data_IF_134672728743
#
_entry.id   IF_134672728743
#
_cell.length_a   1.000
_cell.length_b   1.000
_cell.length_c   1.000
_cell.angle_alpha   90.00
_cell.angle_beta   90.00
_cell.angle_gamma   90.00
#
_symmetry.space_group_name_H-M   'P 1'
#
loop_
_entity.id
_entity.type
_entity.pdbx_description
1 polymer ?
#
# COMPACT_ATOMS: atom_id res chain seq x y z
N UNK A 1 -61.48 63.22 -60.40
CA UNK A 1 -61.79 62.57 -61.56
C UNK A 1 -61.46 61.56 -62.30
N UNK A 2 -61.76 60.29 -62.34
CA UNK A 2 -61.13 58.97 -62.47
C UNK A 2 -59.93 58.78 -61.39
N UNK A 3 -60.23 57.54 -60.77
CA UNK A 3 -60.91 56.12 -60.81
C UNK A 3 -59.96 54.69 -60.84
N UNK A 4 -60.48 54.27 -59.42
CA UNK A 4 -60.22 52.54 -59.35
C UNK A 4 -59.37 52.08 -59.29
N UNK A 5 -59.03 50.87 -57.93
CA UNK A 5 -58.53 49.67 -58.01
C UNK A 5 -57.56 49.08 -58.52
N UNK A 6 -56.57 48.45 -58.07
CA UNK A 6 -56.81 46.64 -57.10
C UNK A 6 -55.73 46.73 -56.63
N UNK A 7 -55.84 45.55 -55.52
CA UNK A 7 -55.16 44.98 -54.99
C UNK A 7 -53.98 44.24 -55.12
N UNK A 8 -52.74 43.35 -54.54
CA UNK A 8 -52.56 42.40 -54.15
C UNK A 8 -51.29 42.43 -52.96
N UNK A 9 -51.50 41.44 -51.80
CA UNK A 9 -50.61 41.16 -51.11
C UNK A 9 -49.15 40.38 -51.39
N UNK A 10 -48.61 40.71 -50.44
CA UNK A 10 -47.50 39.86 -50.26
C UNK A 10 -46.02 39.94 -49.20
N UNK A 11 -45.12 39.57 -48.27
CA UNK A 11 -45.04 39.84 -47.18
C UNK A 11 -43.76 38.93 -47.01
N UNK A 12 -42.12 40.19 -46.33
CA UNK A 12 -41.40 39.50 -45.97
C UNK A 12 -40.08 39.37 -46.58
N UNK A 13 -38.72 39.87 -46.25
CA UNK A 13 -38.00 40.08 -45.08
C UNK A 13 -36.50 40.29 -45.58
N UNK A 14 -36.23 40.81 -44.50
CA UNK A 14 -33.89 40.80 -44.30
C UNK A 14 -33.20 42.08 -44.31
N UNK A 15 -32.87 42.38 -43.21
CA UNK A 15 -31.52 42.70 -43.26
C UNK A 15 -31.14 44.18 -42.91
N UNK A 16 -30.31 44.95 -42.53
CA UNK A 16 -29.34 45.42 -41.91
C UNK A 16 -28.59 46.17 -41.04
N UNK A 17 -27.29 45.31 -40.83
CA UNK A 17 -26.19 45.66 -40.09
C UNK A 17 -26.16 46.27 -38.70
N UNK A 18 -25.23 45.98 -37.55
CA UNK A 18 -24.75 45.74 -36.93
C UNK A 18 -23.40 47.39 -37.02
N UNK A 19 -23.24 48.16 -36.20
CA UNK A 19 -22.15 48.78 -35.07
C UNK A 19 -21.79 49.05 -33.92
N UNK A 20 -20.96 48.48 -33.42
CA UNK A 20 -20.20 49.00 -32.42
C UNK A 20 -20.36 48.56 -30.73
N UNK A 21 -19.61 47.74 -30.32
CA UNK A 21 -19.01 48.05 -29.17
C UNK A 21 -18.52 48.75 -28.10
N UNK A 22 -19.13 48.95 -26.74
CA UNK A 22 -18.57 49.77 -25.43
C UNK A 22 -18.81 49.10 -24.07
N UNK A 23 -17.47 48.42 -23.54
CA UNK A 23 -17.91 48.48 -22.54
C UNK A 23 -17.82 49.54 -21.41
N UNK A 24 -18.68 49.13 -20.65
CA UNK A 24 -18.66 49.73 -19.15
C UNK A 24 -18.49 48.70 -17.69
N UNK A 25 -17.94 49.30 -17.52
CA UNK A 25 -17.52 48.05 -15.97
C UNK A 25 -18.91 48.36 -14.79
N UNK A 26 -18.92 47.22 -14.56
CA UNK A 26 -20.15 47.31 -13.55
C UNK A 26 -20.14 46.37 -12.66
N UNK A 27 -20.83 46.77 -11.42
CA UNK A 27 -20.01 45.88 -10.36
C UNK A 27 -20.94 44.66 -9.88
N UNK A 28 -19.33 43.81 -8.90
CA UNK A 28 -20.13 42.58 -8.59
C UNK A 28 -20.66 42.41 -7.14
N UNK A 29 -22.00 42.33 -7.48
CA UNK A 29 -23.08 41.73 -6.87
C UNK A 29 -22.77 40.58 -6.86
N UNK A 30 -22.47 39.88 -5.53
CA UNK A 30 -22.46 38.73 -4.92
C UNK A 30 -23.50 37.59 -5.38
N UNK A 31 -23.53 37.48 -6.52
CA UNK A 31 -24.58 35.86 -6.58
C UNK A 31 -25.14 35.07 -5.74
N UNK A 32 -26.10 34.63 -5.24
CA UNK A 32 -26.52 33.91 -3.88
C UNK A 32 -26.32 32.58 -4.81
N UNK A 33 -25.15 31.78 -3.83
CA UNK A 33 -25.54 29.91 -4.04
C UNK A 33 -26.91 29.61 -4.41
N UNK A 34 -27.06 29.36 -5.38
CA UNK A 34 -28.43 28.42 -5.26
C UNK A 34 -28.21 27.20 -4.57
N UNK A 35 -28.82 26.98 -3.78
CA UNK A 35 -28.81 25.19 -3.35
C UNK A 35 -29.50 24.77 -4.28
N UNK A 36 -29.10 23.78 -4.65
CA UNK A 36 -29.35 22.75 -5.78
C UNK A 36 -30.29 22.02 -4.56
N UNK A 37 -31.83 21.58 -5.37
CA UNK A 37 -32.95 20.89 -4.87
C UNK A 37 -32.08 19.36 -4.37
N UNK A 38 -33.01 19.13 -3.43
CA UNK A 38 -32.39 17.54 -3.19
C UNK A 38 -33.16 16.48 -4.20
N UNK A 39 -32.18 15.37 -4.21
CA UNK A 39 -32.52 14.38 -4.73
C UNK A 39 -34.06 14.23 -4.47
N UNK A 40 -35.09 13.41 -5.48
CA UNK A 40 -36.07 13.08 -4.75
C UNK A 40 -35.95 11.65 -3.98
N UNK A 41 -37.29 11.34 -3.41
CA UNK A 41 -37.57 9.97 -2.67
C UNK A 41 -36.88 9.03 -3.51
N UNK A 42 -37.80 9.14 -4.81
CA UNK A 42 -37.24 7.92 -5.79
C UNK A 42 -36.40 7.89 -6.71
N UNK A 43 -35.29 8.88 -6.63
CA UNK A 43 -34.39 9.04 -7.03
C UNK A 43 -33.18 8.07 -5.81
N UNK A 44 -33.38 8.36 -4.62
CA UNK A 44 -32.78 8.33 -3.40
C UNK A 44 -32.85 6.57 -3.35
N UNK A 45 -33.98 5.85 -3.18
CA UNK A 45 -34.10 4.93 -3.26
C UNK A 45 -33.81 4.31 -4.59
N UNK A 46 -33.68 4.53 -5.47
CA UNK A 46 -33.18 3.80 -6.59
C UNK A 46 -31.39 3.90 -6.28
N UNK A 47 -30.77 5.36 -6.04
CA UNK A 47 -29.57 5.27 -5.77
C UNK A 47 -29.04 4.47 -4.18
N UNK A 48 -29.39 4.47 -3.63
CA UNK A 48 -29.57 3.12 -2.10
C UNK A 48 -29.74 1.76 -2.92
N UNK A 49 -30.66 1.19 -3.76
CA UNK A 49 -30.96 -0.31 -4.59
C UNK A 49 -29.55 -0.09 -5.02
N UNK A 50 -28.76 0.55 -5.80
CA UNK A 50 -28.12 0.35 -7.22
C UNK A 50 -26.71 0.22 -6.18
N UNK A 51 -26.35 1.39 -5.01
CA UNK A 51 -25.43 1.02 -4.09
C UNK A 51 -25.28 -0.39 -3.02
N UNK A 52 -26.68 -0.97 -3.12
CA UNK A 52 -26.31 -2.23 -1.60
C UNK A 52 -26.01 -3.33 -3.35
N UNK A 53 -26.42 -3.04 -4.31
CA UNK A 53 -26.26 -4.35 -5.41
C UNK A 53 -24.98 -4.06 -5.84
N UNK A 54 -24.08 -3.13 -6.08
CA UNK A 54 -23.15 -3.20 -6.35
C UNK A 54 -22.24 -2.83 -5.28
N UNK A 55 -22.29 -2.68 -4.40
CA UNK A 55 -21.60 -2.63 -3.23
C UNK A 55 -21.07 -3.89 -2.33
N UNK A 56 -22.68 -4.91 -2.59
CA UNK A 56 -23.14 -5.80 -1.63
C UNK A 56 -23.46 -5.40 0.14
N UNK A 57 -23.28 -4.07 0.14
CA UNK A 57 -23.65 -3.44 1.69
C UNK A 57 -25.46 -4.07 1.45
N UNK A 58 -25.91 -4.07 2.69
CA UNK A 58 -27.06 -4.22 2.73
C UNK A 58 -27.92 -3.23 2.63
N UNK A 59 -28.66 -2.76 1.75
CA UNK A 59 -29.37 -1.77 1.74
C UNK A 59 -30.08 -1.17 3.38
N UNK A 60 -30.43 -1.87 4.07
CA UNK A 60 -31.09 -1.36 5.99
C UNK A 60 -29.53 -0.24 6.54
N UNK A 61 -28.50 -0.90 5.76
CA UNK A 61 -27.47 -0.14 6.75
C UNK A 61 -26.73 0.85 5.53
N UNK A 62 -28.01 1.54 4.51
CA UNK A 62 -27.46 2.75 3.96
C UNK A 62 -27.98 3.50 3.92
N UNK A 63 -28.00 4.89 5.15
CA UNK A 63 -28.61 5.83 5.13
C UNK A 63 -28.43 6.60 4.70
N UNK A 64 -29.49 7.75 3.89
CA UNK A 64 -29.48 8.93 3.26
C UNK A 64 -30.08 10.38 4.51
N UNK A 65 -28.39 11.13 3.81
CA UNK A 65 -28.17 12.18 4.73
C UNK A 65 -28.43 13.65 3.86
N UNK A 66 -30.20 14.10 4.05
CA UNK A 66 -30.34 15.47 3.14
C UNK A 66 -29.39 16.32 3.51
N UNK A 67 -28.73 17.17 4.59
CA UNK A 67 -28.70 17.81 5.18
C UNK A 67 -27.09 17.70 4.20
N UNK A 68 -25.89 16.69 4.35
CA UNK A 68 -24.93 16.41 3.40
C UNK A 68 -25.11 16.11 1.82
N UNK A 69 -26.43 15.63 1.56
CA UNK A 69 -26.66 15.02 0.01
C UNK A 69 -26.06 14.03 -0.35
N UNK A 70 -25.68 13.49 1.05
CA UNK A 70 -24.84 11.48 0.93
C UNK A 70 -25.23 11.09 1.58
N UNK A 71 -24.91 9.84 0.71
CA UNK A 71 -25.59 8.24 1.69
C UNK A 71 -24.16 8.30 2.52
N UNK A 72 -24.53 7.40 4.09
CA UNK A 72 -23.93 7.12 4.80
C UNK A 72 -23.38 5.64 4.95
N UNK A 73 -22.80 4.88 4.89
CA UNK A 73 -22.53 3.36 4.67
C UNK A 73 -21.73 2.66 5.72
N UNK A 74 -22.24 1.72 6.70
CA UNK A 74 -21.68 1.65 7.51
C UNK A 74 -21.07 2.30 8.96
N UNK A 75 -21.91 3.29 8.70
CA UNK A 75 -21.69 4.35 10.24
C UNK A 75 -20.74 5.60 9.89
N UNK A 76 -19.45 5.09 8.75
CA UNK A 76 -18.49 5.80 9.01
C UNK A 76 -18.00 5.97 7.12
N UNK A 77 -18.55 5.44 5.78
CA UNK A 77 -18.39 5.38 4.90
C UNK A 77 -19.30 6.37 4.18
N UNK A 78 -18.89 7.47 3.76
CA UNK A 78 -19.23 8.67 2.88
C UNK A 78 -19.68 8.55 1.16
N UNK A 79 -20.21 8.35 0.48
CA UNK A 79 -20.39 8.71 -0.95
C UNK A 79 -21.42 10.32 -1.36
N UNK A 80 -21.39 10.69 -1.97
CA UNK A 80 -22.20 11.87 -2.41
C UNK A 80 -23.11 11.32 -3.51
N UNK A 81 -24.09 12.27 -3.40
CA UNK A 81 -25.18 12.01 -3.89
C UNK A 81 -25.04 12.08 -5.84
N UNK A 82 -24.32 12.87 -5.83
CA UNK A 82 -23.30 13.45 -7.36
C UNK A 82 -22.76 12.04 -7.75
N UNK A 83 -21.76 12.14 -6.56
CA UNK A 83 -20.59 10.17 -7.09
C UNK A 83 -21.42 9.21 -7.27
N UNK A 84 -22.89 8.99 -6.27
CA UNK A 84 -23.57 7.52 -6.81
C UNK A 84 -23.85 7.98 -8.72
N UNK A 85 -24.83 9.31 -8.89
CA UNK A 85 -25.18 9.50 -9.73
C UNK A 85 -24.17 9.00 -11.27
N UNK A 86 -23.01 9.69 -10.79
CA UNK A 86 -21.77 9.56 -11.82
C UNK A 86 -21.59 7.66 -11.86
N UNK A 87 -21.27 7.58 -11.11
CA UNK A 87 -21.59 5.48 -10.86
C UNK A 87 -22.80 5.13 -11.58
N UNK A 88 -24.52 5.64 -11.11
CA UNK A 88 -24.23 4.53 -12.23
C UNK A 88 -24.82 4.88 -13.95
N UNK A 89 -23.73 5.68 -14.26
CA UNK A 89 -23.87 6.56 -15.54
C UNK A 89 -22.13 5.09 -16.33
N UNK A 90 -21.39 5.01 -15.38
CA UNK A 90 -20.64 4.65 -15.74
C UNK A 90 -20.09 2.86 -15.43
N UNK A 91 -21.02 2.42 -14.88
CA UNK A 91 -21.14 0.85 -14.59
C UNK A 91 -22.29 0.48 -14.11
N UNK A 92 -22.74 -0.04 -15.14
CA UNK A 92 -24.40 -1.03 -15.25
C UNK A 92 -24.31 -1.91 -14.39
N UNK A 93 -25.02 -2.51 -13.86
CA UNK A 93 -25.72 -3.38 -12.77
C UNK A 93 -24.76 -4.97 -12.91
N UNK A 94 -23.91 -5.18 -12.16
CA UNK A 94 -23.26 -6.55 -12.03
C UNK A 94 -23.29 -7.16 -10.00
N UNK A 95 -24.01 -8.64 -10.49
CA UNK A 95 -24.24 -9.19 -9.53
C UNK A 95 -23.47 -10.21 -8.73
N UNK A 96 -22.75 -9.65 -7.84
CA UNK A 96 -21.43 -10.38 -7.44
C UNK A 96 -21.82 -10.85 -6.00
N UNK A 97 -21.90 -11.47 -5.87
CA UNK A 97 -22.42 -11.83 -3.72
C UNK A 97 -20.89 -11.79 -3.04
N UNK A 98 -21.10 -11.14 -1.83
CA UNK A 98 -19.88 -10.62 -1.20
C UNK A 98 -19.57 -12.19 -0.80
N UNK A 99 -17.89 -12.82 -0.50
CA UNK A 99 -17.52 -13.52 0.56
C UNK A 99 -16.38 -13.13 0.85
N UNK A 100 -16.56 -12.89 2.27
CA UNK A 100 -15.32 -12.39 3.36
C UNK A 100 -14.17 -12.35 2.47
N UNK A 101 -13.72 -11.22 2.48
CA UNK A 101 -12.26 -10.65 2.32
C UNK A 101 -11.68 -9.23 2.27
N UNK A 102 -10.41 -8.70 2.75
CA UNK A 102 -10.20 -7.42 2.71
C UNK A 102 -10.33 -6.02 1.60
N UNK A 103 -11.45 -5.51 1.54
CA UNK A 103 -12.09 -4.46 0.44
C UNK A 103 -11.83 -3.66 -0.25
N UNK A 104 -11.69 -3.26 -1.43
CA UNK A 104 -11.39 -1.45 -2.08
C UNK A 104 -12.80 -1.30 -2.54
N UNK A 105 -12.96 0.03 -2.61
CA UNK A 105 -14.31 0.48 -3.50
C UNK A 105 -13.49 0.27 -5.06
N UNK A 106 -14.99 0.60 -5.80
CA UNK A 106 -14.79 0.70 -7.33
C UNK A 106 -13.93 1.25 -7.97
N UNK A 107 -13.35 2.74 -6.70
CA UNK A 107 -12.85 3.80 -7.90
C UNK A 107 -11.52 4.37 -6.56
N UNK A 108 -10.25 4.79 -7.36
CA UNK A 108 -8.98 4.51 -6.80
C UNK A 108 -8.69 6.17 -7.38
N UNK A 109 -7.89 6.72 -6.53
CA UNK A 109 -6.90 7.90 -6.77
C UNK A 109 -6.45 7.52 -7.99
N UNK A 110 -6.08 8.82 -8.81
CA UNK A 110 -5.36 8.67 -10.12
C UNK A 110 -4.04 8.64 -9.40
N UNK A 111 -3.35 8.46 -10.31
CA UNK A 111 -1.32 8.24 -9.81
C UNK A 111 -1.19 9.78 -9.36
N UNK A 112 -1.13 11.05 -10.14
CA UNK A 112 -1.19 12.47 -9.29
C UNK A 112 -1.55 12.82 -8.67
N UNK A 113 -2.48 12.51 -7.68
CA UNK A 113 -3.11 12.51 -6.70
C UNK A 113 -2.21 11.92 -5.42
N UNK A 114 -2.61 10.64 -5.43
CA UNK A 114 -2.05 9.20 -4.24
C UNK A 114 -0.47 10.09 -3.84
N UNK A 115 0.06 10.47 -4.74
CA UNK A 115 1.25 11.02 -4.51
C UNK A 115 1.67 12.01 -3.80
N UNK A 116 0.76 12.70 -3.29
CA UNK A 116 1.01 13.53 -2.99
C UNK A 116 -0.64 14.13 -2.88
N UNK A 117 -1.00 13.25 -1.28
CA UNK A 117 -2.80 13.49 -1.39
C UNK A 117 -2.68 14.86 0.00
N UNK A 118 -3.32 16.23 -0.46
CA UNK A 118 -2.74 17.39 0.44
C UNK A 118 -4.45 17.43 1.68
N UNK A 119 -3.65 17.07 2.56
CA UNK A 119 -4.81 17.49 3.63
C UNK A 119 -4.98 18.84 4.20
N UNK A 120 -5.41 19.20 4.22
CA UNK A 120 -6.42 20.89 4.93
C UNK A 120 -6.54 20.68 6.45
N UNK A 121 -5.56 20.70 7.15
CA UNK A 121 -5.85 20.90 8.94
C UNK A 121 -6.51 21.82 9.37
N UNK A 122 -8.08 21.64 9.23
CA UNK A 122 -8.93 22.23 9.97
C UNK A 122 -9.77 22.03 11.32
N UNK A 123 -8.50 21.33 11.86
CA UNK A 123 -8.95 19.95 13.31
C UNK A 123 -8.54 21.36 14.41
N UNK A 124 -9.64 22.12 15.63
CA UNK A 124 -9.36 22.66 16.55
C UNK A 124 -8.89 22.10 17.66
N UNK A 125 -9.55 20.68 18.14
CA UNK A 125 -8.41 20.10 19.13
C UNK A 125 -7.23 19.24 19.15
N UNK A 126 -6.37 20.14 19.66
CA UNK A 126 -5.07 20.18 20.00
C UNK A 126 -4.34 18.30 19.52
N UNK A 127 -5.34 17.49 20.75
CA UNK A 127 -5.37 16.27 20.10
C UNK A 127 -5.50 15.41 19.41
N UNK A 128 -6.77 16.09 18.88
CA UNK A 128 -6.84 15.21 17.21
C UNK A 128 -6.32 15.85 16.29
N UNK A 129 -5.52 16.95 16.34
CA UNK A 129 -4.74 17.72 15.43
C UNK A 129 -3.29 16.96 15.76
N UNK A 130 -3.07 16.43 16.92
CA UNK A 130 -1.30 15.28 16.94
C UNK A 130 -1.91 14.04 16.47
N UNK A 131 -3.26 13.44 16.34
CA UNK A 131 -3.66 12.35 16.23
C UNK A 131 -3.46 12.11 14.05
N UNK A 132 -4.33 13.38 13.78
CA UNK A 132 -3.91 13.98 11.87
C UNK A 132 -2.45 13.27 12.16
N UNK A 133 -1.43 14.35 12.48
CA UNK A 133 -0.25 14.30 12.13
C UNK A 133 0.46 12.55 12.36
N UNK A 134 0.07 12.00 13.43
CA UNK A 134 0.81 11.22 13.76
C UNK A 134 -0.02 9.50 12.87
N UNK A 135 -1.53 9.58 12.41
CA UNK A 135 -1.58 9.15 11.10
C UNK A 135 -1.09 9.04 9.91
N UNK A 136 -0.59 10.25 9.47
CA UNK A 136 -0.29 10.51 8.21
C UNK A 136 1.12 9.64 8.30
N UNK A 137 2.32 10.05 9.70
CA UNK A 137 3.62 9.07 9.73
C UNK A 137 3.25 7.41 9.55
N UNK A 138 1.70 7.31 10.25
CA UNK A 138 1.58 5.78 9.41
C UNK A 138 1.91 5.69 8.32
N UNK A 139 0.68 5.98 7.45
CA UNK A 139 0.49 6.26 6.06
C UNK A 139 1.63 6.42 5.36
N UNK A 140 2.24 7.57 5.52
CA UNK A 140 3.91 8.06 4.75
C UNK A 140 5.16 7.13 5.42
N UNK A 141 4.94 6.22 6.08
CA UNK A 141 6.20 5.15 6.72
C UNK A 141 6.88 4.44 5.47
N UNK A 142 8.07 4.95 5.54
CA UNK A 142 8.92 4.11 4.22
C UNK A 142 9.10 3.08 4.95
N UNK A 143 9.42 2.27 5.80
CA UNK A 143 10.15 1.56 6.78
C UNK A 143 8.63 0.06 6.62
N UNK A 144 7.55 0.40 6.32
CA UNK A 144 6.61 -0.71 6.45
C UNK A 144 5.84 0.00 5.00
N UNK A 145 5.54 0.62 4.30
CA UNK A 145 5.57 0.84 2.97
C UNK A 145 6.14 0.53 1.95
N UNK A 146 7.16 0.68 2.31
CA UNK A 146 8.18 1.03 1.17
C UNK A 146 7.99 1.90 0.23
N UNK A 147 9.25 1.97 -0.95
CA UNK A 147 9.00 2.43 -1.88
C UNK A 147 8.40 1.98 -3.09
N UNK A 148 7.72 0.55 -3.02
CA UNK A 148 6.95 -0.04 -3.51
C UNK A 148 5.23 0.40 -3.50
N UNK A 149 4.95 1.62 -2.46
CA UNK A 149 3.50 2.04 -2.66
C UNK A 149 3.81 3.61 -3.35
N UNK A 150 2.88 3.99 -4.01
CA UNK A 150 2.84 5.56 -4.49
C UNK A 150 2.15 6.56 -3.04
N UNK A 151 1.28 6.02 -2.40
CA UNK A 151 0.56 6.95 -1.18
C UNK A 151 1.50 7.77 -0.42
N UNK A 152 1.45 8.93 -0.55
CA UNK A 152 2.05 9.93 0.48
C UNK A 152 0.88 11.26 0.66
N UNK A 153 0.89 11.37 1.81
CA UNK A 153 -0.22 12.35 2.55
C UNK A 153 0.51 13.90 3.19
N UNK A 154 0.28 14.72 2.86
CA UNK A 154 0.73 16.08 3.34
C UNK A 154 0.01 16.84 3.87
N UNK A 155 0.27 17.42 5.22
CA UNK A 155 -0.72 18.60 5.82
C UNK A 155 -0.31 19.99 4.94
N UNK A 156 -1.45 20.25 4.62
CA UNK A 156 -1.08 22.19 4.02
C UNK A 156 -1.77 22.96 4.76
N UNK A 157 -1.31 24.20 5.14
CA UNK A 157 -1.85 25.26 5.45
C UNK A 157 -2.94 26.16 4.64
N UNK A 158 -3.90 26.81 5.28
CA UNK A 158 -5.39 27.58 4.83
C UNK A 158 -4.79 28.18 3.43
N UNK A 159 -3.78 28.87 2.85
CA UNK A 159 -3.85 29.24 1.76
C UNK A 159 -3.18 28.63 0.60
N UNK A 160 -3.25 27.69 0.68
CA UNK A 160 -2.60 26.54 -0.52
C UNK A 160 -3.88 25.55 -0.97
N UNK A 161 -3.49 25.12 -2.18
CA UNK A 161 -4.72 24.25 -2.95
C UNK A 161 -4.61 22.60 -2.13
N UNK A 162 -5.66 22.63 -1.65
CA UNK A 162 -5.66 21.09 -0.89
C UNK A 162 -6.83 20.28 -1.95
N UNK A 163 -6.20 18.99 -1.36
CA UNK A 163 -7.34 17.86 -2.07
C UNK A 163 -8.40 17.53 -1.24
N UNK A 164 -8.71 17.23 0.27
CA UNK A 164 -9.75 17.06 1.27
C UNK A 164 -9.51 17.64 2.56
N UNK A 165 -10.04 18.11 3.39
CA UNK A 165 -10.41 19.09 4.62
C UNK A 165 -10.35 17.97 5.59
N UNK A 166 -9.74 18.09 6.80
CA UNK A 166 -9.91 17.17 8.13
C UNK A 166 -10.19 18.37 9.00
N UNK A 167 -11.69 17.73 9.90
CA UNK A 167 -12.33 18.99 10.43
C UNK A 167 -12.67 18.28 11.84
N UNK A 168 -12.99 18.60 12.70
CA UNK A 168 -13.47 18.24 14.20
C UNK A 168 -14.92 19.01 14.08
N UNK A 169 -16.17 18.60 13.51
CA UNK A 169 -16.72 19.87 13.14
C UNK A 169 -18.25 19.46 14.11
N UNK A 170 -18.17 18.17 14.34
CA UNK A 170 -20.00 17.82 14.84
C UNK A 170 -19.64 17.13 16.73
N UNK A 171 -20.73 17.22 17.05
CA UNK A 171 -20.93 16.65 18.44
C UNK A 171 -22.16 15.40 18.42
N UNK A 172 -22.03 14.21 18.36
CA UNK A 172 -22.82 13.92 18.21
C UNK A 172 -22.81 12.19 19.45
N UNK A 173 -24.15 11.78 20.12
CA UNK A 173 -23.76 11.10 20.99
C UNK A 173 -24.47 9.57 20.26
N UNK A 174 -23.55 9.31 18.58
CA UNK A 174 -23.45 8.23 18.32
C UNK A 174 -22.31 6.58 18.10
N UNK A 175 -22.43 6.17 17.77
CA UNK A 175 -21.30 4.86 17.40
C UNK A 175 -20.31 5.42 16.57
N UNK A 176 -20.20 5.99 15.84
CA UNK A 176 -19.78 6.87 14.19
C UNK A 176 -18.69 7.92 15.04
N UNK A 177 -17.45 7.86 15.06
CA UNK A 177 -16.37 8.55 15.96
C UNK A 177 -15.64 9.34 15.08
N UNK A 178 -16.02 8.96 13.67
CA UNK A 178 -15.08 9.67 12.75
C UNK A 178 -16.20 9.16 11.58
N UNK A 179 -15.98 9.62 10.32
CA UNK A 179 -16.32 9.07 9.32
C UNK A 179 -15.74 10.13 7.69
N UNK A 180 -15.20 9.49 6.70
CA UNK A 180 -14.14 9.98 5.34
C UNK A 180 -15.22 9.80 3.92
N UNK A 181 -14.95 10.85 3.35
CA UNK A 181 -15.71 10.00 1.90
C UNK A 181 -14.64 9.11 1.00
N UNK A 182 -15.07 8.01 0.54
CA UNK A 182 -14.39 7.54 -0.71
C UNK A 182 -13.73 8.21 -1.97
N UNK A 183 -12.86 7.77 -2.57
CA UNK A 183 -12.41 8.14 -3.80
C UNK A 183 -13.97 8.34 -4.58
N UNK A 184 -13.51 9.48 -5.65
CA UNK A 184 -14.59 10.28 -6.60
C UNK A 184 -14.45 9.56 -7.91
N UNK A 185 -15.30 9.19 -8.47
CA UNK A 185 -15.43 8.53 -9.68
C UNK A 185 -14.45 9.08 -10.88
N UNK A 186 -13.97 10.39 -10.45
CA UNK A 186 -12.83 10.96 -11.53
C UNK A 186 -11.41 10.82 -11.09
N UNK A 187 -11.03 10.00 -9.93
CA UNK A 187 -10.25 9.55 -9.22
C UNK A 187 -9.05 10.51 -8.29
N UNK A 188 -10.08 11.47 -7.96
CA UNK A 188 -10.13 12.24 -7.09
C UNK A 188 -10.13 11.81 -5.49
N UNK A 189 -9.73 12.71 -4.50
CA UNK A 189 -10.68 12.27 -3.30
C UNK A 189 -12.00 13.13 -2.76
N UNK A 190 -12.36 12.22 -1.77
CA UNK A 190 -13.96 12.62 -0.99
C UNK A 190 -13.21 14.00 -1.29
N UNK A 191 -14.66 14.74 -0.35
CA UNK A 191 -14.34 16.08 0.00
C UNK A 191 -13.77 16.57 1.90
N UNK A 192 -13.84 15.29 2.49
CA UNK A 192 -13.77 15.69 3.66
C UNK A 192 -13.69 13.84 4.86
N UNK A 193 -12.37 14.46 5.74
CA UNK A 193 -12.61 13.60 6.86
C UNK A 193 -12.82 14.21 7.82
N UNK A 194 -14.27 14.19 8.67
CA UNK A 194 -14.73 14.24 10.02
C UNK A 194 -14.59 13.90 11.22
N UNK A 195 -14.47 14.13 12.12
CA UNK A 195 -14.34 14.12 13.79
C UNK A 195 -15.48 14.29 14.53
N UNK A 196 -15.84 13.22 15.49
CA UNK A 196 -17.22 13.57 16.74
C UNK A 196 -16.56 13.87 17.85
N UNK A 197 -16.37 15.06 18.06
CA UNK A 197 -16.40 15.85 19.28
C UNK A 197 -16.70 15.31 20.24
N UNK A 198 -17.65 14.37 20.31
CA UNK A 198 -18.14 13.16 21.56
C UNK A 198 -17.12 12.84 21.75
N UNK A 199 -16.04 12.24 20.88
CA UNK A 199 -14.90 11.49 21.49
C UNK A 199 -13.85 11.73 21.78
N UNK A 200 -14.03 13.03 22.22
CA UNK A 200 -12.53 13.95 22.37
C UNK A 200 -12.17 13.48 24.18
N UNK A 201 -12.57 12.62 24.73
CA UNK A 201 -12.29 11.41 25.78
C UNK A 201 -11.53 10.32 25.17
N UNK A 202 -11.08 10.32 24.27
CA UNK A 202 -10.26 9.14 23.62
C UNK A 202 -8.74 9.04 23.91
N UNK A 203 -8.25 8.41 23.96
CA UNK A 203 -6.69 8.24 24.44
C UNK A 203 -6.04 8.70 22.91
N UNK A 204 -4.87 9.35 22.87
CA UNK A 204 -4.12 9.74 21.70
C UNK A 204 -3.93 8.49 20.76
N UNK A 205 -3.76 7.51 21.02
CA UNK A 205 -3.15 6.12 20.18
C UNK A 205 -5.28 5.20 19.64
N UNK A 206 -5.74 5.34 20.06
CA UNK A 206 -7.02 5.45 20.11
C UNK A 206 -8.02 6.80 18.75
N UNK A 207 -7.54 8.26 19.22
CA UNK A 207 -7.35 8.96 18.26
C UNK A 207 -6.37 9.23 16.96
N UNK A 208 -5.34 8.61 16.79
CA UNK A 208 -4.49 8.19 15.58
C UNK A 208 -5.18 6.82 14.80
N UNK A 209 -4.99 5.85 15.34
CA UNK A 209 -5.79 4.97 14.94
C UNK A 209 -6.92 5.00 14.06
N UNK A 210 -8.40 5.50 14.69
CA UNK A 210 -9.38 6.47 14.03
C UNK A 210 -8.81 7.30 13.27
N UNK A 211 -8.10 8.30 13.07
CA UNK A 211 -8.02 9.27 11.83
C UNK A 211 -7.17 8.20 10.93
N UNK A 212 -6.25 7.03 11.04
CA UNK A 212 -6.31 6.31 9.97
C UNK A 212 -6.56 4.98 9.65
N UNK A 213 -7.36 5.06 9.88
CA UNK A 213 -8.49 4.48 9.39
C UNK A 213 -9.73 4.79 8.35
N UNK A 214 -9.80 5.80 9.03
CA UNK A 214 -10.50 7.53 7.77
C UNK A 214 -9.64 7.55 6.58
N UNK A 215 -8.64 7.75 7.11
CA UNK A 215 -7.36 7.32 5.56
C UNK A 215 -6.89 6.79 4.69
N UNK A 216 -7.38 5.48 5.32
CA UNK A 216 -7.59 3.99 4.34
C UNK A 216 -9.07 4.56 3.53
N UNK A 217 -10.00 5.05 3.85
CA UNK A 217 -11.57 5.59 3.05
C UNK A 217 -10.93 6.25 2.06
N UNK A 218 -10.08 7.15 2.58
CA UNK A 218 -9.84 8.44 1.73
C UNK A 218 -9.33 7.86 0.01
N UNK A 219 -8.57 6.69 0.37
CA UNK A 219 -7.37 6.12 -0.67
C UNK A 219 -8.19 4.86 -0.68
N UNK A 220 -9.85 4.21 -0.51
CA UNK A 220 -10.61 3.67 -1.20
C UNK A 220 -10.31 2.48 -0.65
N UNK A 221 -9.95 2.25 0.48
CA UNK A 221 -10.19 0.70 1.52
C UNK A 221 -11.68 1.20 2.02
N UNK A 222 -12.18 -0.26 2.09
CA UNK A 222 -13.75 -0.49 2.95
C UNK A 222 -13.17 -1.20 3.99
N UNK A 223 -14.04 -1.37 4.25
CA UNK A 223 -14.14 -2.47 6.17
C UNK A 223 -13.86 -3.84 5.35
N UNK A 224 -12.70 -4.30 6.23
CA UNK A 224 -12.12 -5.46 6.14
C UNK A 224 -12.74 -7.04 6.16
N UNK A 225 -14.00 -6.67 6.94
CA UNK A 225 -15.10 -7.47 7.00
C UNK A 225 -16.15 -7.63 5.53
N UNK A 226 -16.31 -6.66 4.84
CA UNK A 226 -16.65 -6.38 3.60
C UNK A 226 -18.06 -5.38 3.95
N UNK A 227 -18.59 -5.23 5.31
CA UNK A 227 -19.82 -4.49 5.79
C UNK A 227 -19.40 -3.23 4.80
N UNK A 228 -18.56 -2.59 4.90
CA UNK A 228 -18.31 -1.35 3.72
C UNK A 228 -18.28 -1.42 2.32
N UNK A 229 -18.56 -2.85 1.85
CA UNK A 229 -18.99 -3.17 0.52
C UNK A 229 -18.08 -2.80 -0.37
N UNK A 230 -17.72 -3.54 -1.81
CA UNK A 230 -16.50 -2.94 -2.83
C UNK A 230 -15.90 -4.70 -3.26
N UNK A 231 -15.11 -4.65 -3.82
CA UNK A 231 -14.40 -6.02 -4.40
C UNK A 231 -13.62 -5.94 -3.85
N UNK A 232 -12.94 -7.31 -3.40
CA UNK A 232 -11.66 -8.04 -2.50
C UNK A 232 -10.35 -7.56 -3.68
N UNK A 233 -9.40 -7.12 -2.45
CA UNK A 233 -8.21 -6.61 -2.93
C UNK A 233 -6.94 -8.27 -3.34
N UNK A 234 -6.51 -8.35 -3.97
CA UNK A 234 -5.75 -9.62 -4.76
C UNK A 234 -4.34 -9.73 -3.83
N UNK A 235 -4.58 -10.68 -2.63
CA UNK A 235 -3.02 -11.09 -1.99
C UNK A 235 -3.83 -10.72 -0.55
N UNK A 236 -4.83 -10.44 -0.29
CA UNK A 236 -5.51 -10.37 0.95
C UNK A 236 -6.33 -11.45 1.35
N UNK A 237 -6.76 -11.36 3.08
CA UNK A 237 -7.56 -12.46 3.31
C UNK A 237 -8.54 -11.86 3.58
N UNK A 238 -9.73 -13.06 3.72
CA UNK A 238 -11.24 -13.07 4.23
C UNK A 238 -11.33 -12.42 5.49
N UNK A 239 -12.21 -11.42 5.86
CA UNK A 239 -12.66 -10.86 7.40
C UNK A 239 -11.59 -10.96 8.26
N UNK A 240 -10.93 -9.56 7.89
CA UNK A 240 -9.27 -9.48 9.28
C UNK A 240 -9.74 -8.53 10.17
N UNK A 241 -9.74 -9.43 10.81
CA UNK A 241 -9.87 -8.53 12.38
C UNK A 241 -8.62 -7.72 13.20
N UNK A 242 -7.89 -8.12 12.28
CA UNK A 242 -6.40 -7.32 12.51
C UNK A 242 -6.19 -5.97 11.80
N UNK A 243 -6.69 -5.95 10.72
CA UNK A 243 -6.54 -5.13 9.55
C UNK A 243 -7.17 -3.47 11.21
N UNK A 244 -5.95 -2.18 10.20
CA UNK A 244 -6.64 -1.36 10.53
C UNK A 244 -8.62 -0.68 10.22
N UNK A 245 -8.62 -1.63 9.05
CA UNK A 245 -9.87 -1.48 8.43
C UNK A 245 -11.06 -2.07 8.81
N UNK A 246 -10.38 -2.37 9.71
CA UNK A 246 -11.79 -3.44 11.17
C UNK A 246 -13.10 -2.31 11.57
N UNK A 247 -13.92 -2.75 11.37
CA UNK A 247 -15.18 -1.35 11.37
C UNK A 247 -15.36 -1.09 12.79
N UNK A 248 -14.76 -1.67 13.70
CA UNK A 248 -14.76 -1.86 15.29
C UNK A 248 -13.24 -1.42 15.61
N UNK A 249 -12.87 -0.28 16.66
CA UNK A 249 -11.96 0.21 17.35
C UNK A 249 -12.24 -0.42 18.31
N UNK A 250 -11.13 -1.22 18.79
CA UNK A 250 -10.85 -1.43 20.29
C UNK A 250 -10.97 -0.33 21.30
N UNK A 251 -11.89 -1.51 22.24
CA UNK A 251 -11.27 -0.23 23.59
C UNK A 251 -9.92 0.35 23.97
N UNK A 252 -9.35 -0.90 23.84
CA UNK A 252 -7.51 -0.53 24.00
C UNK A 252 -6.92 -1.67 22.74
N UNK A 253 -6.12 -0.34 22.00
CA UNK A 253 -5.58 -0.47 20.49
C UNK A 253 -4.15 -0.02 21.10
N UNK A 254 -3.54 -0.88 20.63
CA UNK A 254 -1.97 -0.27 20.66
C UNK A 254 -2.38 0.67 19.33
N UNK A 255 -1.12 1.80 19.36
CA UNK A 255 -0.94 2.81 18.07
C UNK A 255 -1.12 1.97 16.92
N UNK A 256 -1.48 2.95 16.09
CA UNK A 256 -2.27 2.44 14.60
C UNK A 256 -0.68 1.18 13.94
N UNK A 257 -1.40 -0.14 14.04
CA UNK A 257 -0.81 -1.12 13.56
C UNK A 257 -1.29 -1.61 12.10
N UNK A 258 -0.49 -1.37 11.17
CA UNK A 258 -0.86 -2.02 9.70
C UNK A 258 -0.69 -3.40 10.05
N UNK A 259 -1.58 -4.48 9.84
CA UNK A 259 -1.44 -6.01 10.03
C UNK A 259 -0.21 -5.92 8.41
N UNK A 260 -0.34 -7.59 8.18
CA UNK A 260 0.35 -7.57 6.54
C UNK A 260 -0.44 -7.20 5.77
N UNK A 261 -2.17 -7.77 5.95
CA UNK A 261 -3.04 -7.26 4.65
C UNK A 261 -3.02 -5.92 4.63
N UNK A 262 -2.79 -5.51 5.26
CA UNK A 262 -3.30 -3.74 5.29
C UNK A 262 -1.99 -3.30 4.14
N UNK A 263 -0.71 -3.83 4.82
CA UNK A 263 0.37 -3.45 3.64
C UNK A 263 0.03 -4.13 2.17
N UNK A 264 -0.25 -5.41 2.39
CA UNK A 264 -0.65 -5.56 0.68
C UNK A 264 -1.41 -5.25 0.19
N UNK A 265 -2.72 -4.70 1.10
CA UNK A 265 -3.65 -3.94 0.24
C UNK A 265 -3.38 -2.75 -0.45
N UNK A 266 -2.46 -1.73 0.36
CA UNK A 266 -1.97 -0.58 -0.14
C UNK A 266 -0.75 -0.85 -1.10
N UNK A 267 -0.14 -1.60 -1.32
CA UNK A 267 0.85 -1.70 -2.37
C UNK A 267 0.24 -2.56 -3.47
N UNK A 268 -0.54 -3.16 -4.02
CA UNK A 268 -2.22 -3.61 -4.59
C UNK A 268 -2.38 -2.10 -4.98
N UNK A 269 -3.32 -1.35 -4.65
CA UNK A 269 -3.81 -0.32 -4.76
C UNK A 269 -2.87 0.17 -5.37
N UNK A 270 -2.38 0.76 -4.75
CA UNK A 270 -1.04 2.03 -5.23
C UNK A 270 0.20 1.38 -5.97
N UNK A 271 0.55 0.70 -6.21
CA UNK A 271 2.39 0.22 -6.97
C UNK A 271 3.00 1.52 -7.16
N UNK A 272 3.85 1.65 -6.88
CA UNK A 272 5.08 2.30 -7.38
C UNK A 272 5.81 1.70 -8.05
N UNK A 273 6.26 1.86 -9.23
CA UNK A 273 7.08 1.51 -10.17
C UNK A 273 8.72 2.18 -9.25
N UNK A 274 9.36 0.98 -8.58
CA UNK A 274 10.34 1.56 -7.91
C UNK A 274 11.00 2.65 -9.22
N UNK A 275 11.68 4.10 -8.91
CA UNK A 275 12.15 4.87 -9.79
C UNK A 275 13.42 4.22 -10.34
N UNK A 276 13.92 3.53 -11.60
CA UNK A 276 14.74 3.20 -12.01
C UNK A 276 16.00 3.96 -11.57
N UNK A 277 16.73 4.12 -11.08
CA UNK A 277 17.99 4.79 -10.44
C UNK A 277 18.51 4.26 -9.39
N UNK A 278 19.16 2.98 -10.08
CA UNK A 278 20.75 2.62 -9.13
C UNK A 278 20.48 0.96 -8.90
N UNK A 279 21.48 0.63 -9.24
CA UNK A 279 21.79 -0.85 -9.39
C UNK A 279 23.04 -1.53 -8.25
N UNK A 280 22.75 -1.97 -7.44
CA UNK A 280 23.69 -2.45 -6.11
C UNK A 280 25.13 -3.59 -6.74
N UNK A 281 24.89 -3.69 -8.40
CA UNK A 281 25.71 -5.17 -8.83
C UNK A 281 25.43 -5.74 -9.71
N UNK A 282 25.87 -6.70 -9.94
CA UNK A 282 25.42 -8.15 -10.61
C UNK A 282 25.60 -9.20 -9.37
N UNK A 283 24.40 -9.86 -10.05
CA UNK A 283 25.09 -11.41 -8.75
C UNK A 283 26.02 -11.71 -8.48
N UNK A 284 27.07 -11.69 -9.49
CA UNK A 284 28.48 -11.54 -8.54
C UNK A 284 29.20 -11.07 -7.78
N UNK A 285 28.50 -9.29 -7.37
CA UNK A 285 29.31 -8.63 -6.67
C UNK A 285 28.28 -8.47 -5.79
N UNK A 286 27.54 -9.26 -5.62
CA UNK A 286 26.62 -9.29 -4.19
C UNK A 286 27.01 -9.34 -2.69
N UNK A 287 26.92 -9.11 -1.61
CA UNK A 287 27.59 -9.54 -0.51
C UNK A 287 26.40 -10.54 0.25
N UNK A 288 25.07 -10.19 -0.65
CA UNK A 288 23.58 -11.12 -0.15
C UNK A 288 22.82 -10.77 -0.60
N UNK A 289 21.41 -11.72 -0.70
CA UNK A 289 20.60 -11.71 -1.35
C UNK A 289 19.22 -12.45 -1.05
N UNK A 290 17.98 -12.01 -0.53
CA UNK A 290 16.97 -12.72 -0.27
C UNK A 290 15.51 -12.06 -0.36
N UNK A 291 14.98 -12.79 0.29
CA UNK A 291 13.01 -12.11 -0.58
C UNK A 291 12.34 -11.78 1.12
N UNK A 292 12.24 -10.51 0.79
CA UNK A 292 11.21 -10.39 1.96
C UNK A 292 9.75 -10.76 2.30
N UNK A 293 8.89 -10.33 3.03
CA UNK A 293 7.46 -10.98 3.07
C UNK A 293 6.89 -10.99 2.04
N UNK A 294 6.76 -9.67 0.94
CA UNK A 294 6.21 -9.26 0.48
C UNK A 294 7.04 -9.65 -1.30
N UNK A 295 7.66 -10.42 -1.38
CA UNK A 295 8.10 -11.47 -2.31
C UNK A 295 9.14 -10.33 -2.93
N UNK A 296 9.56 -9.51 -2.38
CA UNK A 296 10.37 -8.15 -3.24
C UNK A 296 11.99 -8.79 -2.82
N UNK A 297 12.88 -8.82 -3.88
CA UNK A 297 13.92 -9.25 -3.69
C UNK A 297 15.11 -8.34 -3.10
N UNK A 298 15.86 -8.25 -2.03
CA UNK A 298 16.47 -7.22 -1.82
C UNK A 298 18.23 -7.98 -1.89
N UNK A 299 19.25 -7.03 -2.90
CA UNK A 299 20.20 -7.23 -3.00
C UNK A 299 21.51 -6.31 -2.38
N UNK A 300 21.94 -7.10 -1.52
CA UNK A 300 22.96 -6.02 -0.92
C UNK A 300 24.32 -6.33 -1.91
N UNK A 301 25.11 -5.40 -2.39
CA UNK A 301 26.21 -5.11 -2.93
C UNK A 301 27.73 -5.10 -2.45
N UNK A 302 28.24 -5.79 -2.66
CA UNK A 302 30.05 -6.00 -2.27
C UNK A 302 30.24 -3.74 -2.19
N UNK A 303 29.83 -3.04 -2.65
CA UNK A 303 30.04 -1.49 -3.04
C UNK A 303 29.12 -1.17 -1.71
N UNK A 304 28.79 -2.07 -0.94
CA UNK A 304 27.97 -0.74 0.43
C UNK A 304 26.47 -0.58 -0.34
N UNK A 305 26.26 -1.10 -1.39
CA UNK A 305 24.78 -0.62 -1.85
C UNK A 305 23.89 -1.33 -1.60
N UNK A 306 22.44 -1.24 -1.27
CA UNK A 306 21.27 -2.32 -1.28
C UNK A 306 20.38 -1.66 -2.43
N UNK A 307 19.63 -2.90 -3.26
CA UNK A 307 18.47 -2.25 -4.40
C UNK A 307 17.73 -3.42 -3.79
N UNK A 308 16.15 -3.20 -4.11
CA UNK A 308 15.38 -4.36 -3.52
C UNK A 308 14.50 -3.96 -5.35
N UNK A 309 14.19 -5.40 -6.09
CA UNK A 309 13.59 -5.41 -7.15
C UNK A 309 13.10 -6.81 -6.83
N UNK A 310 13.18 -7.80 -8.08
CA UNK A 310 12.51 -9.46 -8.08
C UNK A 310 13.01 -10.04 -8.06
N UNK A 311 12.78 -11.26 -8.33
CA UNK A 311 14.16 -12.38 -8.40
C UNK A 311 14.42 -12.67 -9.67
N UNK A 312 14.47 -11.44 -10.50
CA UNK A 312 14.91 -11.93 -11.90
C UNK A 312 15.35 -11.08 -12.49
N UNK A 313 15.17 -9.73 -11.54
CA UNK A 313 14.78 -8.26 -12.21
C UNK A 313 16.01 -7.25 -10.81
N UNK A 314 17.20 -6.65 -10.67
CA UNK A 314 17.55 -5.75 -9.95
C UNK A 314 17.31 -4.87 -10.38
N UNK A 315 16.61 -4.05 -10.26
CA UNK A 315 16.07 -2.93 -10.36
C UNK A 315 15.37 -2.29 -9.14
N UNK A 316 15.55 -0.77 -9.28
CA UNK A 316 14.77 0.16 -8.17
C UNK A 316 15.44 1.31 -7.23
N UNK A 317 14.97 1.46 -6.07
CA UNK A 317 16.53 3.04 -5.69
C UNK A 317 17.17 2.33 -4.80
N UNK A 318 18.41 2.48 -5.41
CA UNK A 318 19.81 2.06 -4.39
C UNK A 318 19.90 3.12 -3.48
N UNK A 319 20.14 2.73 -2.41
CA UNK A 319 20.26 2.91 -1.51
C UNK A 319 21.61 2.50 -0.22
N UNK A 320 22.21 3.29 0.69
CA UNK A 320 23.52 2.75 1.45
C UNK A 320 23.30 1.60 2.05
N UNK A 321 23.56 0.81 2.78
CA UNK A 321 23.92 -0.04 3.87
C UNK A 321 25.32 -0.11 4.45
N UNK A 322 24.67 -0.24 6.21
CA UNK A 322 25.55 -0.19 7.08
C UNK A 322 25.57 -1.64 7.93
N UNK A 323 26.69 -1.80 8.13
CA UNK A 323 27.40 -3.01 8.96
C UNK A 323 27.35 -2.45 10.70
N UNK A 324 27.87 -3.47 11.39
CA UNK A 324 28.41 -3.35 12.35
C UNK A 324 29.84 -2.85 12.07
N UNK A 325 30.23 -2.18 13.00
CA UNK A 325 31.34 -1.44 13.41
C UNK A 325 33.13 -1.87 13.30
N UNK A 326 33.87 -1.80 12.32
CA UNK A 326 34.73 -3.01 11.75
C UNK A 326 34.75 -3.99 10.74
N UNK A 327 33.11 -3.67 10.31
CA UNK A 327 32.74 -4.84 9.13
C UNK A 327 32.42 -4.02 8.21
N UNK A 328 32.82 -4.79 6.91
CA UNK A 328 33.09 -4.84 5.11
C UNK A 328 31.75 -5.80 4.50
N UNK A 329 31.51 -5.24 3.64
CA UNK A 329 30.39 -5.97 2.80
C UNK A 329 31.38 -7.85 2.14
N UNK A 330 33.22 -7.60 2.45
CA UNK A 330 33.03 -8.74 2.10
C UNK A 330 33.67 -9.54 3.56
N UNK A 331 33.03 -8.87 4.59
CA UNK A 331 33.40 -9.60 5.63
C UNK A 331 31.72 -10.55 5.68
N UNK A 332 30.80 -10.20 5.07
CA UNK A 332 29.81 -10.93 4.66
C UNK A 332 29.40 -12.35 4.23
N UNK A 333 28.94 -13.37 5.19
CA UNK A 333 28.71 -14.68 5.02
C UNK A 333 27.18 -14.99 3.89
N UNK A 334 26.55 -14.80 4.17
CA UNK A 334 25.07 -14.33 3.85
C UNK A 334 24.09 -13.44 4.59
N UNK A 335 23.04 -13.02 4.07
CA UNK A 335 22.37 -12.00 4.47
C UNK A 335 20.75 -12.66 4.28
N UNK A 336 19.76 -12.53 5.16
CA UNK A 336 18.46 -12.99 5.28
C UNK A 336 17.58 -12.47 6.12
N UNK A 337 15.85 -12.14 5.52
CA UNK A 337 15.17 -11.63 6.36
C UNK A 337 14.64 -12.24 6.75
N UNK A 338 13.85 -12.45 7.75
CA UNK A 338 12.55 -13.16 8.77
C UNK A 338 11.48 -12.20 8.61
N UNK A 339 10.36 -13.41 9.00
CA UNK A 339 9.08 -12.78 9.11
C UNK A 339 8.64 -11.36 9.22
N UNK A 340 9.84 -10.99 10.51
CA UNK A 340 9.29 -9.79 11.14
C UNK A 340 9.94 -8.44 10.60
N UNK A 341 10.88 -9.06 9.27
CA UNK A 341 11.08 -8.11 8.28
C UNK A 341 12.37 -7.41 8.98
N UNK A 342 12.89 -8.65 10.20
CA UNK A 342 14.09 -8.24 10.53
C UNK A 342 15.65 -8.81 10.07
N UNK A 343 16.24 -8.09 9.51
CA UNK A 343 17.51 -8.51 8.68
C UNK A 343 18.58 -9.09 9.29
N UNK A 344 18.84 -10.49 9.28
CA UNK A 344 20.20 -11.36 9.70
C UNK A 344 21.30 -10.97 8.58
N UNK A 345 22.69 -10.93 9.60
CA UNK A 345 23.94 -11.05 8.43
C UNK A 345 24.54 -11.96 9.60
N UNK A 346 24.99 -12.65 8.79
CA UNK A 346 26.36 -14.03 9.30
C UNK A 346 27.27 -13.90 8.39
N UNK A 347 28.57 -13.32 9.27
CA UNK A 347 29.92 -13.13 9.20
C UNK A 347 30.70 -14.83 8.82
N UNK A 348 31.75 -14.23 8.49
CA UNK A 348 33.26 -15.42 7.93
C UNK A 348 33.60 -15.95 9.21
N UNK A 349 33.95 -14.38 9.88
CA UNK A 349 34.30 -15.08 11.64
C UNK A 349 33.33 -15.41 12.47
N UNK A 350 32.78 -16.22 12.11
CA UNK A 350 31.78 -17.01 12.56
C UNK A 350 30.53 -16.36 13.80
N UNK A 351 30.06 -15.28 13.44
CA UNK A 351 29.69 -14.33 14.27
C UNK A 351 28.10 -13.93 13.02
N UNK A 352 26.65 -13.51 14.30
CA UNK A 352 25.52 -13.54 13.30
C UNK A 352 25.29 -12.28 13.56
N UNK A 353 24.29 -11.33 13.27
CA UNK A 353 24.34 -9.56 13.66
C UNK A 353 22.60 -9.31 13.35
N UNK A 354 21.95 -8.44 13.60
CA UNK A 354 20.57 -8.49 12.87
C UNK A 354 20.31 -6.83 12.83
N UNK A 355 19.32 -6.32 12.22
CA UNK A 355 19.09 -5.21 11.74
C UNK A 355 17.82 -4.67 11.00
N UNK A 356 17.79 -4.06 10.14
CA UNK A 356 17.14 -3.60 9.49
C UNK A 356 17.93 -3.40 7.88
N UNK A 357 16.93 -3.48 6.78
CA UNK A 357 16.95 -3.60 5.44
C UNK A 357 18.50 -2.51 4.66
N UNK A 358 18.35 -1.25 5.68
CA UNK A 358 19.48 -0.24 5.47
C UNK A 358 20.58 -0.45 6.42
N UNK A 359 20.13 -0.69 7.85
CA UNK A 359 20.86 -0.43 9.29
C UNK A 359 20.95 -1.91 9.30
N UNK A 360 22.08 -2.73 8.72
CA UNK A 360 22.45 -3.98 9.61
C UNK A 360 23.07 -4.27 11.06
N UNK A 361 22.46 -3.37 11.34
CA UNK A 361 23.29 -3.66 13.07
C UNK A 361 22.85 -3.12 14.34
N UNK A 362 21.26 -2.54 14.16
CA UNK A 362 20.34 -2.15 14.94
C UNK A 362 19.70 -2.70 16.23
N UNK A 363 19.78 -3.87 16.13
CA UNK A 363 18.36 -4.50 16.88
C UNK A 363 19.67 -5.87 17.56
N UNK A 364 18.80 -6.30 18.86
CA UNK A 364 18.48 -5.41 19.99
C UNK A 364 18.86 -4.56 20.21
N UNK A 365 20.45 -4.40 20.42
CA UNK A 365 21.44 -2.98 20.77
C UNK A 365 22.24 -3.14 19.68
N UNK A 366 22.94 -1.74 19.44
CA UNK A 366 23.42 -1.58 18.33
C UNK A 366 24.96 -2.18 18.84
N UNK A 367 25.36 -2.96 17.88
CA UNK A 367 26.46 -3.88 17.87
C UNK A 367 26.48 -4.81 18.28
N UNK A 368 25.45 -5.39 19.09
CA UNK A 368 25.89 -6.87 19.69
C UNK A 368 25.73 -8.24 18.29
N UNK A 369 26.89 -8.87 18.74
CA UNK A 369 26.87 -9.90 17.54
C UNK A 369 27.05 -11.37 18.47
N UNK A 370 26.32 -12.36 18.03
CA UNK A 370 26.41 -13.83 18.51
C UNK A 370 27.06 -14.57 18.10
N UNK A 371 27.77 -15.23 18.55
CA UNK A 371 28.42 -16.67 17.64
C UNK A 371 27.24 -17.35 17.24
N UNK A 372 27.59 -17.64 16.09
CA UNK A 372 26.92 -19.12 15.37
C UNK A 372 27.18 -20.36 15.16
N UNK A 373 26.68 -21.63 15.11
CA UNK A 373 27.16 -22.80 15.00
C UNK A 373 26.73 -23.33 13.74
N UNK A 374 27.78 -24.04 13.01
CA UNK A 374 27.37 -24.52 11.28
C UNK A 374 27.53 -26.54 12.27
N UNK A 375 26.57 -26.93 11.37
CA UNK A 375 26.50 -28.59 10.96
C UNK A 375 28.15 -28.93 11.42
N UNK A 376 28.48 -30.30 11.60
CA UNK A 376 29.87 -31.15 12.00
C UNK A 376 30.34 -31.35 10.50
N UNK A 377 31.51 -30.70 10.50
CA UNK A 377 32.10 -30.72 9.53
C UNK A 377 32.03 -29.35 8.35
N UNK A 378 31.39 -28.15 8.85
CA UNK A 378 31.38 -27.22 8.46
C UNK A 378 32.17 -25.50 8.45
N UNK A 379 31.91 -25.07 7.55
CA UNK A 379 33.10 -23.65 8.33
C UNK A 379 32.12 -22.48 7.76
N UNK A 380 31.85 -21.24 7.90
CA UNK A 380 31.79 -19.98 7.36
C UNK A 380 31.95 -20.17 5.93
N UNK A 381 33.10 -20.72 5.01
CA UNK A 381 33.70 -20.80 3.83
C UNK A 381 32.72 -21.56 3.05
N UNK A 382 31.91 -22.67 3.82
CA UNK A 382 31.28 -23.68 3.03
C UNK A 382 29.85 -23.12 2.21
N UNK A 383 29.24 -21.90 3.18
CA UNK A 383 28.35 -21.02 3.14
C UNK A 383 28.52 -20.91 1.24
N UNK A 384 27.23 -20.98 0.63
CA UNK A 384 26.49 -20.35 -0.52
C UNK A 384 25.24 -19.96 -0.60
N UNK A 385 24.49 -19.71 0.69
CA UNK A 385 23.22 -19.33 0.55
C UNK A 385 22.76 -19.22 2.01
N UNK A 386 22.07 -18.56 2.86
CA UNK A 386 21.06 -18.58 4.08
C UNK A 386 20.14 -17.97 3.53
N UNK A 387 18.92 -18.81 4.46
CA UNK A 387 17.65 -17.56 3.91
C UNK A 387 16.58 -17.66 4.99
N UNK A 388 15.58 -17.67 5.75
CA UNK A 388 15.01 -17.87 6.52
C UNK A 388 13.61 -17.76 5.89
N UNK A 389 12.97 -18.86 6.59
CA UNK A 389 11.58 -19.32 5.93
C UNK A 389 10.73 -18.51 7.18
N UNK A 390 9.74 -17.77 6.43
CA UNK A 390 9.12 -17.07 6.34
C UNK A 390 7.47 -17.60 7.32
N UNK A 391 7.48 -18.61 7.09
CA UNK A 391 6.08 -19.65 7.31
C UNK A 391 6.57 -20.56 8.75
N UNK A 392 7.80 -20.49 8.97
CA UNK A 392 8.01 -21.38 9.99
C UNK A 392 9.22 -20.63 11.13
N UNK A 393 10.17 -19.76 10.43
CA UNK A 393 11.00 -18.79 11.28
C UNK A 393 12.48 -19.64 11.26
N UNK A 394 12.44 -20.83 10.37
CA UNK A 394 13.64 -21.85 10.15
C UNK A 394 14.62 -21.04 9.36
N UNK A 395 16.26 -21.04 9.95
CA UNK A 395 16.95 -20.68 9.25
C UNK A 395 17.38 -21.93 8.31
N UNK A 396 17.51 -21.32 6.51
CA UNK A 396 17.79 -22.99 5.79
C UNK A 396 19.40 -22.81 5.27
N UNK A 397 20.37 -23.08 5.36
CA UNK A 397 21.82 -22.60 5.03
C UNK A 397 22.13 -24.07 3.91
N UNK A 398 22.52 -23.29 2.96
CA UNK A 398 23.69 -24.65 1.47
C UNK A 398 24.63 -24.15 1.81
N UNK A 399 25.35 -25.17 1.28
CA UNK A 399 26.71 -25.24 1.24
C UNK A 399 27.27 -25.91 -0.09
N UNK A 400 28.60 -25.61 -0.67
CA UNK A 400 29.63 -25.66 -1.48
C UNK A 400 29.75 -27.05 -1.97
N UNK A 401 29.09 -28.06 -0.89
CA UNK A 401 29.49 -29.67 -1.34
C UNK A 401 28.11 -30.58 -1.57
N UNK A 402 26.94 -29.43 -1.89
CA UNK A 402 25.92 -29.99 -2.07
C UNK A 402 24.98 -30.59 -1.11
N UNK A 403 24.97 -29.90 0.03
CA UNK A 403 24.42 -30.41 1.42
C UNK A 403 23.92 -29.06 2.16
N UNK A 404 22.72 -28.87 2.29
CA UNK A 404 22.09 -28.12 3.44
C UNK A 404 21.18 -28.41 4.58
N UNK A 405 21.00 -27.39 5.15
CA UNK A 405 20.73 -27.82 7.35
C UNK A 405 19.62 -27.18 7.42
N UNK A 406 19.15 -27.06 8.44
CA UNK A 406 18.07 -26.89 9.00
C UNK A 406 18.16 -25.95 10.31
N UNK A 407 18.47 -24.86 10.83
CA UNK A 407 18.28 -24.46 12.00
C UNK A 407 17.96 -23.35 12.36
N UNK A 408 18.54 -22.84 13.25
CA UNK A 408 18.15 -21.16 14.10
C UNK A 408 19.31 -20.08 13.47
N UNK A 409 19.35 -18.91 14.35
CA UNK A 409 20.00 -17.78 13.28
C UNK A 409 21.72 -18.15 14.06
N UNK A 410 21.45 -18.51 15.20
CA UNK A 410 22.54 -18.57 15.97
C UNK A 410 23.72 -20.36 15.90
N UNK A 411 22.39 -21.56 15.44
CA UNK A 411 22.97 -22.48 15.22
C UNK A 411 22.40 -23.09 14.15
N UNK A 412 22.68 -23.19 12.98
CA UNK A 412 22.48 -23.68 11.48
C UNK A 412 22.29 -25.16 11.09
N UNK A 413 22.74 -26.06 12.55
CA UNK A 413 21.97 -27.30 12.65
C UNK A 413 21.04 -28.00 13.25
N UNK A 414 20.15 -26.44 14.08
CA UNK A 414 19.60 -27.23 15.07
C UNK A 414 18.80 -28.06 14.68
N UNK A 415 18.12 -27.96 14.06
CA UNK A 415 16.52 -28.80 13.67
C UNK A 415 17.16 -30.05 13.12
N UNK A 416 17.96 -29.86 11.77
CA UNK A 416 18.45 -31.24 11.12
C UNK A 416 19.82 -30.74 10.71
N UNK A 417 20.45 -31.76 10.47
CA UNK A 417 22.18 -31.33 9.80
C UNK A 417 21.91 -31.63 8.68
N UNK A 418 23.28 -32.13 7.83
CA UNK A 418 23.78 -32.15 6.49
C UNK A 418 22.39 -32.92 5.88
N UNK A 419 21.44 -32.39 4.82
CA UNK A 419 20.87 -32.82 3.68
C UNK A 419 21.48 -32.78 2.81
N UNK A 420 21.01 -33.41 1.52
CA UNK A 420 21.69 -33.22 -0.04
C UNK A 420 20.58 -32.64 -0.30
N UNK A 421 20.77 -31.88 -1.62
CA UNK A 421 20.05 -31.22 -2.38
C UNK A 421 21.16 -31.50 -4.24
N UNK A 422 20.30 -30.82 -5.09
CA UNK A 422 20.41 -31.27 -6.24
C UNK A 422 20.32 -29.76 -6.99
N UNK A 423 21.23 -29.48 -8.31
CA UNK A 423 21.28 -28.24 -8.82
C UNK A 423 20.72 -28.78 -10.49
N UNK A 424 19.89 -27.62 -11.73
CA UNK A 424 20.07 -27.98 -12.72
C UNK A 424 21.10 -28.29 -13.46
N UNK A 425 21.22 -28.56 -14.32
CA UNK A 425 22.15 -29.01 -15.29
C UNK A 425 23.20 -27.78 -15.94
N UNK A 426 24.34 -27.83 -15.69
CA UNK A 426 25.32 -26.96 -15.82
C UNK A 426 25.83 -25.90 -14.68
N UNK A 427 25.68 -26.09 -13.45
CA UNK A 427 25.25 -25.45 -12.47
C UNK A 427 26.42 -26.25 -11.58
N UNK A 428 27.37 -25.57 -10.91
CA UNK A 428 27.89 -26.19 -9.62
C UNK A 428 27.42 -25.78 -8.18
N UNK A 429 27.48 -25.87 -7.02
CA UNK A 429 27.60 -26.28 -5.90
C UNK A 429 28.26 -24.46 -5.77
N UNK A 430 29.67 -24.48 -6.01
CA UNK A 430 30.33 -23.37 -6.36
C UNK A 430 29.41 -21.95 -6.69
N UNK A 431 28.99 -22.21 -7.78
CA UNK A 431 28.18 -20.79 -8.67
C UNK A 431 27.39 -20.15 -8.06
N UNK A 432 26.39 -20.89 -7.05
CA UNK A 432 25.41 -20.04 -5.66
C UNK A 432 26.48 -19.12 -5.28
N UNK A 433 25.44 -17.68 -5.63
CA UNK A 433 25.56 -16.63 -4.82
C UNK A 433 25.20 -16.70 -3.57
N UNK A 434 23.74 -16.29 -3.74
CA UNK A 434 22.60 -16.56 -2.29
C UNK A 434 21.29 -17.75 -2.76
N UNK A 435 20.99 -17.58 -1.84
CA UNK A 435 19.47 -18.42 -1.84
C UNK A 435 18.26 -17.67 -0.75
N UNK A 436 17.15 -17.41 -1.85
CA UNK A 436 16.07 -16.78 -0.82
C UNK A 436 14.33 -17.36 -1.44
N UNK A 437 14.24 -16.99 0.01
CA UNK A 437 12.78 -17.93 0.39
C UNK A 437 11.79 -17.10 0.19
N UNK A 438 10.55 -17.29 -0.64
CA UNK A 438 9.24 -16.16 -1.24
C UNK A 438 8.55 -16.89 0.09
N UNK A 439 7.57 -15.46 0.92
CA UNK A 439 6.57 -16.06 1.76
C UNK A 439 5.65 -16.37 1.19
N UNK A 440 5.18 -16.34 -0.34
CA UNK A 440 3.88 -16.95 -0.41
C UNK A 440 3.84 -18.13 -1.28
N UNK A 441 5.00 -18.68 -1.42
CA UNK A 441 4.86 -19.65 -1.63
C UNK A 441 6.18 -20.79 -1.18
N UNK A 442 6.64 -20.39 -0.41
CA UNK A 442 8.01 -21.59 0.34
C UNK A 442 9.04 -21.67 -0.63
N UNK A 443 8.85 -20.93 -2.15
CA UNK A 443 9.87 -21.12 -3.19
C UNK A 443 11.32 -20.92 -2.74
N UNK A 444 12.07 -21.68 -3.42
CA UNK A 444 13.72 -21.42 -3.10
C UNK A 444 14.15 -20.96 -4.20
N UNK A 445 14.85 -19.50 -4.35
CA UNK A 445 15.40 -18.63 -5.41
C UNK A 445 16.61 -18.96 -5.36
N UNK A 446 17.48 -19.48 -6.15
CA UNK A 446 18.48 -20.25 -6.25
C UNK A 446 19.37 -18.83 -7.27
N UNK A 447 20.12 -17.52 -7.05
CA UNK A 447 20.77 -17.03 -7.40
C UNK A 447 22.51 -17.80 -8.00
N UNK A 448 22.76 -17.30 -9.53
CA UNK A 448 23.97 -17.68 -9.75
C UNK A 448 25.07 -16.46 -10.04
N UNK A 449 26.63 -16.77 -9.92
CA UNK A 449 27.08 -15.37 -10.37
C UNK A 449 27.21 -15.36 -11.62
N UNK A 450 26.62 -16.38 -12.11
CA UNK A 450 26.65 -15.41 -14.05
C UNK A 450 25.49 -14.77 -14.51
N UNK A 451 24.37 -14.11 -13.37
CA UNK A 451 23.57 -13.31 -13.59
C UNK A 451 22.07 -13.96 -14.04
N UNK A 452 22.13 -15.55 -13.46
CA UNK A 452 20.99 -16.30 -13.56
C UNK A 452 20.82 -16.85 -12.27
N UNK A 453 19.20 -16.88 -12.13
CA UNK A 453 18.25 -17.75 -11.12
C UNK A 453 17.60 -18.95 -11.79
N UNK A 454 17.35 -20.45 -10.38
CA UNK A 454 16.59 -21.02 -10.52
C UNK A 454 15.50 -21.34 -9.63
N UNK A 455 14.33 -22.03 -9.54
CA UNK A 455 13.36 -21.90 -8.61
C UNK A 455 12.92 -23.13 -7.95
N UNK A 456 13.32 -23.54 -7.10
CA UNK A 456 12.57 -25.13 -6.08
C UNK A 456 12.74 -25.27 -5.20
N UNK A 457 13.17 -26.22 -4.36
CA UNK A 457 12.51 -26.97 -3.04
C UNK A 457 13.94 -26.60 -2.65
N UNK A 458 13.98 -27.10 -1.29
CA UNK A 458 15.14 -27.30 -0.48
C UNK A 458 16.23 -28.45 -1.05
N UNK A 459 16.02 -29.43 -1.31
CA UNK A 459 16.36 -30.61 -2.20
C UNK A 459 16.60 -30.09 -3.65
N UNK A 460 15.74 -29.93 -4.20
CA UNK A 460 15.75 -29.45 -5.50
C UNK A 460 16.10 -28.49 -6.18
N UNK A 461 16.95 -27.59 -6.49
CA UNK A 461 17.25 -25.98 -6.89
C UNK A 461 16.46 -25.32 -8.38
N UNK A 462 15.79 -27.08 -8.86
CA UNK A 462 15.11 -26.34 -9.94
C UNK A 462 13.49 -26.95 -10.25
N UNK A 463 13.14 -27.56 -8.78
CA UNK A 463 12.20 -28.16 -9.09
C UNK A 463 10.59 -27.36 -9.72
N UNK A 464 10.48 -26.42 -9.70
CA UNK A 464 9.63 -25.34 -9.97
C UNK A 464 9.73 -24.75 -11.49
N UNK A 465 11.08 -24.14 -11.71
CA UNK A 465 11.40 -23.59 -12.40
C UNK A 465 13.09 -23.85 -12.69
N UNK A 466 13.19 -23.94 -14.40
CA UNK A 466 14.41 -23.86 -14.70
C UNK A 466 14.89 -22.97 -14.84
N UNK A 467 16.28 -22.72 -15.50
CA UNK A 467 17.50 -21.32 -15.11
C UNK A 467 16.47 -20.17 -15.93
N UNK A 468 16.85 -18.92 -15.26
CA UNK A 468 16.39 -17.92 -16.15
C UNK A 468 17.11 -16.64 -15.87
N UNK A 469 17.35 -15.96 -16.99
CA UNK A 469 18.41 -14.56 -16.72
C UNK A 469 18.35 -13.52 -15.67
N UNK A 470 18.56 -13.26 -15.08
CA UNK A 470 18.60 -11.94 -14.43
C UNK A 470 18.79 -10.86 -14.93
N UNK A 471 18.44 -9.94 -14.87
CA UNK A 471 18.63 -8.26 -15.72
C UNK A 471 18.85 -7.22 -14.47
N UNK A 472 20.02 -6.43 -14.87
CA UNK A 472 20.33 -5.70 -14.35
C UNK A 472 20.05 -4.11 -14.74
N UNK A 473 19.36 -3.05 -14.40
CA UNK A 473 18.67 -1.39 -14.74
C UNK A 473 19.04 -0.49 -13.98
#
# INVERSE_FOLDING_TARGET
MKSMFVKLTGTVAVSLALFFVACKKGNIESQPITKENPASEEEISKMKLYLAQTTGIKESLIIYDAGRQAFIMHGDILISTKDVQGYMKTKPYSTGAPSTEQYRWPYLLNSNIVSNIRIKDNINDPAWKKALRDAIKYWNNYNLLGSSTRITFTIYSDNTTYDLVANDSWYEVSNTIAYAYLPKSNGTTGDSLRINTYYNYFSPELKAMTIAHELGHVIGFTHSDGSGGGSLIPGTIANDNQSLMWPVIPATAPSPVFDNYDLIGARYLYPRTPNASGNSGSISTMAGADIGIDDGSFYWGLSGNVTRGNSTRIYGEMNTYSLVAGKTPADVAEIGIANTNLVYVWYKDGYVGTGGFYQLNTYPTLNTRYPYALPAGKTPANIVGISISKQDGRCYAWYNDGTYSVGNSTDLGYYSASQTYTLPAGKSYSDIRAVGIAETSDWRYFWYKDNTVSVGSNSNAAAFQGISTVTNY
#
